data_IF_396560383066
#
_entry.id   IF_396560383066
#
_cell.length_a   1.000
_cell.length_b   1.000
_cell.length_c   1.000
_cell.angle_alpha   90.00
_cell.angle_beta   90.00
_cell.angle_gamma   90.00
#
_symmetry.space_group_name_H-M   'P 1'
#
loop_
_entity.id
_entity.type
_entity.pdbx_description
1 polymer ?
#
# COMPACT_ATOMS: atom_id res chain seq x y z
N UNK A 1 -17.67 -2.46 -21.55
CA UNK A 1 -17.33 -2.41 -20.34
C UNK A 1 -16.21 -3.16 -19.78
N UNK A 2 -14.91 -3.23 -19.04
CA UNK A 2 -14.22 -4.21 -18.28
C UNK A 2 -15.18 -4.02 -17.04
N UNK A 3 -15.04 -5.65 -16.66
CA UNK A 3 -15.72 -5.66 -15.35
C UNK A 3 -14.65 -5.36 -14.24
N UNK A 4 -14.75 -4.53 -12.91
CA UNK A 4 -14.23 -4.49 -11.86
C UNK A 4 -13.53 -5.57 -11.11
N UNK A 5 -12.24 -5.82 -11.13
CA UNK A 5 -11.74 -6.70 -10.39
C UNK A 5 -11.89 -6.67 -8.65
N UNK A 6 -12.03 -6.04 -8.36
CA UNK A 6 -12.81 -5.39 -6.47
C UNK A 6 -13.74 -4.53 -7.12
N UNK A 7 -14.84 -4.87 -6.09
CA UNK A 7 -16.24 -3.77 -6.02
C UNK A 7 -16.23 -3.64 -4.76
N UNK A 8 -16.33 -2.65 -4.12
CA UNK A 8 -16.77 -1.94 -2.83
C UNK A 8 -18.41 -1.53 -2.96
N UNK A 9 -18.82 -1.79 -2.08
CA UNK A 9 -20.32 -0.83 -2.63
C UNK A 9 -21.32 -0.70 -1.68
N UNK A 10 -21.49 0.69 -1.30
CA UNK A 10 -22.27 1.21 0.18
C UNK A 10 -21.34 0.76 1.39
N UNK A 11 -20.17 0.28 1.82
CA UNK A 11 -19.54 -0.11 2.76
C UNK A 11 -19.72 0.86 4.08
N UNK A 12 -19.98 0.40 4.94
CA UNK A 12 -19.91 1.69 6.26
C UNK A 12 -18.99 0.26 7.48
N UNK A 13 -18.46 0.63 8.19
CA UNK A 13 -17.40 0.18 9.75
C UNK A 13 -17.89 0.71 10.78
N UNK A 14 -18.61 0.38 12.06
CA UNK A 14 -18.70 0.98 13.08
C UNK A 14 -17.90 0.06 13.80
N UNK A 15 -16.70 1.19 15.09
CA UNK A 15 -16.58 0.37 16.45
C UNK A 15 -17.48 0.77 17.00
N UNK A 16 -18.60 0.19 18.10
CA UNK A 16 -19.31 1.04 19.00
C UNK A 16 -19.57 2.25 18.58
N UNK A 17 -19.47 3.35 19.16
CA UNK A 17 -19.94 4.55 18.60
C UNK A 17 -19.16 5.10 17.70
N UNK A 18 -17.93 4.59 17.18
CA UNK A 18 -17.12 5.43 16.19
C UNK A 18 -17.36 4.49 14.74
N UNK A 19 -18.12 5.89 14.17
CA UNK A 19 -18.12 5.44 12.45
C UNK A 19 -16.52 5.60 11.49
N UNK A 20 -15.81 4.20 11.99
CA UNK A 20 -14.82 4.29 11.04
C UNK A 20 -14.88 4.41 9.89
N UNK A 21 -15.73 4.02 8.97
CA UNK A 21 -16.35 4.14 7.52
C UNK A 21 -17.49 4.49 7.06
N UNK A 22 -18.01 5.37 6.36
CA UNK A 22 -19.56 5.65 6.05
C UNK A 22 -19.70 5.63 4.77
N UNK A 23 -20.01 4.73 4.29
CA UNK A 23 -20.99 4.87 3.03
C UNK A 23 -20.03 4.59 1.18
N UNK A 24 -18.67 3.97 1.71
CA UNK A 24 -17.69 3.70 0.65
C UNK A 24 -18.22 3.06 -0.07
N UNK A 25 -17.81 3.43 -1.69
CA UNK A 25 -18.27 2.94 -2.83
C UNK A 25 -16.75 3.05 -3.54
N UNK A 26 -15.99 2.21 -4.35
CA UNK A 26 -15.23 2.04 -4.76
C UNK A 26 -14.79 1.31 -6.04
N UNK A 27 -14.26 1.37 -7.21
CA UNK A 27 -14.20 -0.02 -7.88
C UNK A 27 -12.84 -0.05 -8.40
N UNK A 28 -12.47 -1.39 -8.73
CA UNK A 28 -10.40 -1.61 -9.26
C UNK A 28 -10.56 -2.18 -10.15
N UNK A 29 -10.01 -1.81 -11.31
CA UNK A 29 -10.18 -2.26 -12.55
C UNK A 29 -8.63 -2.92 -12.57
N UNK A 30 -8.57 -4.41 -13.20
CA UNK A 30 -7.42 -4.94 -13.15
C UNK A 30 -6.39 -4.25 -14.42
N UNK A 31 -5.09 -4.38 -13.35
CA UNK A 31 -3.71 -3.85 -14.07
C UNK A 31 -3.66 -2.41 -13.48
N UNK A 32 -4.59 -1.85 -12.93
CA UNK A 32 -4.77 -0.36 -11.78
C UNK A 32 -4.06 -0.20 -11.04
N UNK A 33 -3.49 1.06 -10.82
CA UNK A 33 -2.43 1.39 -9.84
C UNK A 33 -3.69 2.75 -8.94
N UNK A 34 -3.57 2.31 -7.65
CA UNK A 34 -4.20 3.23 -7.23
C UNK A 34 -3.46 3.80 -5.74
N UNK A 35 -3.80 5.21 -5.81
CA UNK A 35 -3.20 6.30 -4.29
C UNK A 35 -4.16 6.22 -3.93
N UNK A 36 -4.47 5.63 -2.43
CA UNK A 36 -5.60 6.41 -1.66
C UNK A 36 -4.57 6.89 -0.30
N UNK A 37 -4.77 8.55 -0.35
CA UNK A 37 -4.61 8.96 0.71
C UNK A 37 -5.08 9.67 1.47
N UNK A 38 -5.05 10.34 3.23
CA UNK A 38 -5.52 10.83 4.07
C UNK A 38 -5.19 10.57 5.34
N UNK A 39 -5.32 11.64 6.03
CA UNK A 39 -4.32 11.71 7.50
C UNK A 39 -4.52 10.45 8.44
N UNK A 40 -3.87 10.91 9.47
CA UNK A 40 -3.88 9.44 10.32
C UNK A 40 -5.58 9.53 11.02
N UNK A 41 -5.93 8.47 11.30
CA UNK A 41 -7.59 8.34 11.53
C UNK A 41 -8.63 8.31 10.45
N UNK A 42 -8.00 8.87 9.17
CA UNK A 42 -8.89 8.79 7.67
C UNK A 42 -10.16 8.08 7.64
N UNK A 43 -9.84 6.68 8.01
CA UNK A 43 -9.89 4.97 8.07
C UNK A 43 -9.40 4.50 6.65
N UNK A 44 -7.91 4.63 5.82
CA UNK A 44 -7.32 3.73 5.47
C UNK A 44 -7.22 2.39 6.06
N UNK A 45 -7.00 2.09 7.19
CA UNK A 45 -6.42 0.30 7.34
C UNK A 45 -7.51 0.36 7.92
N UNK A 46 -8.47 0.67 8.58
CA UNK A 46 -10.14 0.07 8.29
C UNK A 46 -10.34 -0.34 6.62
N UNK A 47 -10.23 0.27 5.94
CA UNK A 47 -10.64 -0.19 4.56
C UNK A 47 -9.69 -1.36 3.52
N UNK A 48 -8.40 -1.13 4.05
CA UNK A 48 -7.70 -2.07 3.83
C UNK A 48 -7.74 -3.30 4.19
N UNK A 49 -8.21 -3.70 5.68
CA UNK A 49 -8.94 -4.54 6.73
C UNK A 49 -10.05 -5.39 6.06
N UNK A 50 -10.80 -4.67 5.54
CA UNK A 50 -11.78 -4.60 5.33
C UNK A 50 -11.62 -5.68 3.50
N UNK A 51 -11.33 -5.02 2.44
CA UNK A 51 -10.27 -5.61 1.46
C UNK A 51 -10.20 -6.84 1.43
N UNK A 52 -9.22 -6.59 2.61
CA UNK A 52 -8.49 -7.68 2.54
C UNK A 52 -9.13 -9.36 3.44
N UNK A 53 -9.97 -9.06 3.48
CA UNK A 53 -11.08 -9.70 4.66
C UNK A 53 -10.74 -10.14 5.85
N UNK A 54 -9.65 -9.06 6.76
CA UNK A 54 -9.10 -9.43 7.84
C UNK A 54 -10.40 -8.81 8.62
N UNK A 55 -11.23 -8.14 8.07
CA UNK A 55 -12.30 -7.97 9.27
C UNK A 55 -14.02 -7.48 7.98
N UNK A 56 -14.74 -7.83 8.86
CA UNK A 56 -15.98 -7.74 7.79
C UNK A 56 -16.92 -6.20 8.02
N UNK A 57 -17.80 -5.56 7.39
CA UNK A 57 -18.29 -4.38 7.16
C UNK A 57 -19.69 -4.69 7.82
N UNK A 58 -19.91 -3.57 8.49
CA UNK A 58 -20.80 -3.26 8.95
C UNK A 58 -22.44 -3.26 8.47
N UNK A 59 -22.46 -2.66 7.00
CA UNK A 59 -23.16 -2.90 6.33
C UNK A 59 -22.08 -2.40 5.03
N UNK A 60 -23.36 -2.82 3.97
CA UNK A 60 -22.93 -2.86 2.42
C UNK A 60 -21.71 -4.35 1.98
N UNK A 61 -21.12 -4.37 0.53
CA UNK A 61 -21.08 -5.27 0.18
C UNK A 61 -19.42 -5.47 -0.40
N UNK A 62 -18.55 -6.03 -0.10
CA UNK A 62 -16.72 -6.28 -0.95
C UNK A 62 -16.89 -7.49 -2.19
N UNK A 63 -16.72 -7.26 -3.06
CA UNK A 63 -16.93 -8.57 -4.02
C UNK A 63 -15.13 -8.76 -4.25
N UNK A 64 -14.42 -9.16 -3.68
CA UNK A 64 -12.73 -9.45 -3.81
C UNK A 64 -12.69 -10.64 -5.05
N UNK A 65 -11.42 -10.52 -5.55
CA UNK A 65 -10.79 -11.53 -6.47
C UNK A 65 -11.08 -12.85 -5.76
N UNK A 66 -11.22 -13.77 -6.71
CA UNK A 66 -11.18 -15.31 -6.50
C UNK A 66 -9.55 -15.63 -5.87
N UNK A 67 -8.78 -15.13 -6.47
CA UNK A 67 -7.68 -15.36 -5.91
C UNK A 67 -7.29 -14.95 -4.24
N UNK A 68 -7.90 -13.86 -4.04
CA UNK A 68 -7.65 -13.30 -2.55
C UNK A 68 -6.45 -11.71 -3.16
N UNK A 69 -6.60 -11.31 -2.06
CA UNK A 69 -5.55 -9.98 -2.05
C UNK A 69 -4.24 -10.30 -1.08
N UNK A 70 -3.26 -9.80 -1.83
CA UNK A 70 -2.14 -9.57 -1.01
C UNK A 70 -1.94 -8.37 -0.54
N UNK A 71 -1.62 -8.72 1.04
CA UNK A 71 -1.21 -7.73 1.88
C UNK A 71 -0.08 -6.95 2.41
N UNK A 72 0.53 -6.04 1.74
CA UNK A 72 2.05 -5.90 2.64
C UNK A 72 1.62 -5.23 3.75
N UNK A 73 2.05 -5.20 5.05
CA UNK A 73 1.51 -4.07 6.15
C UNK A 73 2.63 -3.23 6.54
N UNK A 74 2.68 -2.14 6.61
CA UNK A 74 3.13 -1.15 7.59
C UNK A 74 4.06 -1.46 8.54
N UNK A 75 4.43 -2.79 9.08
CA UNK A 75 5.03 -3.03 10.22
C UNK A 75 5.52 -4.35 9.28
N UNK A 76 6.49 -4.39 8.81
CA UNK A 76 7.26 -6.03 8.11
C UNK A 76 7.76 -6.95 9.15
N UNK A 77 7.93 -6.55 10.61
CA UNK A 77 8.59 -7.69 11.29
C UNK A 77 7.23 -8.00 12.04
N UNK A 78 6.03 -7.43 11.81
CA UNK A 78 4.75 -8.05 12.27
C UNK A 78 4.47 -8.95 11.21
N UNK A 79 4.94 -9.33 10.09
CA UNK A 79 4.57 -9.98 8.82
C UNK A 79 5.27 -11.17 8.64
N UNK A 80 6.79 -11.03 9.06
CA UNK A 80 7.87 -11.91 9.12
C UNK A 80 7.33 -13.12 9.88
N UNK A 81 7.26 -14.35 9.21
CA UNK A 81 6.53 -15.47 10.21
C UNK A 81 8.20 -16.36 10.11
N UNK A 82 8.86 -16.66 8.91
CA UNK A 82 10.27 -17.30 8.89
C UNK A 82 11.14 -16.94 9.63
N UNK A 83 12.17 -17.90 10.20
CA UNK A 83 13.26 -17.56 10.57
C UNK A 83 14.42 -17.22 9.48
N UNK A 84 14.08 -17.51 8.40
CA UNK A 84 15.09 -17.33 6.78
C UNK A 84 14.17 -17.11 5.88
N UNK A 85 14.50 -16.32 4.97
CA UNK A 85 13.99 -15.52 3.58
C UNK A 85 13.17 -16.60 3.08
N UNK A 86 13.90 -17.80 3.05
CA UNK A 86 13.48 -18.93 2.10
C UNK A 86 12.18 -19.58 2.81
N UNK A 87 12.14 -19.69 4.16
CA UNK A 87 11.49 -19.93 4.79
C UNK A 87 10.04 -18.87 4.57
N UNK A 88 10.28 -17.66 5.05
CA UNK A 88 9.27 -16.61 5.00
C UNK A 88 8.13 -17.08 3.55
N UNK A 89 9.07 -16.94 2.69
CA UNK A 89 8.41 -16.66 1.29
C UNK A 89 8.17 -18.19 0.91
N UNK A 90 8.41 -19.36 1.46
CA UNK A 90 7.90 -20.36 1.15
C UNK A 90 6.32 -20.81 2.15
N UNK A 91 6.31 -20.26 3.14
CA UNK A 91 4.58 -20.19 3.86
C UNK A 91 3.79 -20.01 3.24
N UNK A 92 3.44 -18.98 2.35
CA UNK A 92 2.07 -18.97 1.87
C UNK A 92 1.86 -19.70 0.90
N UNK A 93 3.54 -20.52 -0.32
CA UNK A 93 2.74 -21.22 -1.06
C UNK A 93 3.10 -22.61 -0.45
N UNK A 94 3.51 -22.94 0.62
CA UNK A 94 3.08 -24.20 1.28
C UNK A 94 1.54 -24.28 1.64
N UNK A 95 0.95 -23.28 2.27
CA UNK A 95 -0.53 -23.63 2.53
C UNK A 95 -1.55 -23.68 0.78
N UNK A 96 -1.35 -22.85 -0.06
CA UNK A 96 -1.71 -23.39 -1.06
C UNK A 96 -1.50 -25.24 -1.55
N UNK A 97 -1.03 -25.64 -0.80
CA UNK A 97 -0.87 -27.01 -1.59
C UNK A 97 0.12 -27.48 -2.92
N UNK A 98 1.05 -26.58 -2.81
CA UNK A 98 2.09 -26.64 -4.29
C UNK A 98 2.97 -27.60 -3.98
N UNK A 99 3.37 -28.08 -5.34
CA UNK A 99 4.84 -29.10 -5.37
C UNK A 99 5.74 -28.62 -4.64
N UNK A 100 7.00 -29.46 -3.68
CA UNK A 100 7.78 -29.03 -2.95
C UNK A 100 8.93 -28.23 -4.30
N UNK A 101 8.91 -29.17 -5.29
CA UNK A 101 9.94 -28.71 -6.38
C UNK A 101 9.53 -27.08 -6.96
N UNK A 102 8.54 -26.94 -7.18
CA UNK A 102 7.66 -25.58 -7.42
C UNK A 102 7.97 -24.60 -6.87
N UNK A 103 7.51 -24.91 -5.31
CA UNK A 103 8.11 -23.72 -4.56
C UNK A 103 9.36 -22.91 -4.54
N UNK A 104 10.39 -24.11 -4.33
CA UNK A 104 12.02 -23.87 -4.60
C UNK A 104 11.83 -23.20 -5.47
N UNK A 105 11.18 -23.62 -7.17
CA UNK A 105 11.55 -22.42 -8.16
C UNK A 105 11.05 -21.16 -7.93
N UNK A 106 9.56 -21.40 -7.46
CA UNK A 106 9.07 -19.80 -6.82
C UNK A 106 9.75 -18.78 -6.11
N UNK A 107 10.59 -19.27 -5.01
CA UNK A 107 10.96 -19.00 -3.66
C UNK A 107 12.53 -18.16 -4.23
N UNK A 108 13.36 -19.06 -5.07
CA UNK A 108 14.38 -18.64 -5.73
C UNK A 108 14.08 -17.43 -6.87
N UNK A 109 12.88 -17.75 -7.47
CA UNK A 109 12.76 -16.40 -8.57
C UNK A 109 12.28 -15.23 -7.87
N UNK A 110 11.40 -15.60 -6.85
CA UNK A 110 10.92 -14.15 -5.76
C UNK A 110 12.02 -13.57 -5.50
N UNK A 111 12.73 -13.99 -4.62
CA UNK A 111 14.02 -13.49 -3.89
C UNK A 111 14.94 -12.74 -4.80
N UNK A 112 15.35 -13.54 -5.91
CA UNK A 112 15.90 -13.12 -6.83
C UNK A 112 15.46 -11.56 -7.28
N UNK A 113 14.16 -11.48 -7.82
CA UNK A 113 13.14 -10.41 -7.98
C UNK A 113 13.40 -8.98 -6.74
N UNK A 114 13.41 -9.12 -5.53
CA UNK A 114 13.84 -8.33 -4.86
C UNK A 114 15.12 -7.85 -3.94
N UNK A 115 15.99 -8.52 -5.01
CA UNK A 115 17.01 -8.53 -4.39
C UNK A 115 17.89 -9.11 -2.97
N UNK A 116 17.27 -10.04 -2.34
CA UNK A 116 17.24 -10.72 -1.30
C UNK A 116 18.12 -12.30 -1.48
N UNK A 117 18.08 -12.86 -2.68
CA UNK A 117 18.63 -14.17 -2.90
C UNK A 117 19.87 -14.40 -1.87
N UNK A 118 21.02 -13.46 -2.12
CA UNK A 118 22.14 -14.11 -1.43
C UNK A 118 21.94 -13.85 -0.08
N UNK A 119 20.93 -13.81 0.72
CA UNK A 119 20.75 -13.69 2.04
C UNK A 119 19.63 -14.30 2.12
N UNK A 120 19.00 -15.37 1.22
CA UNK A 120 18.02 -16.80 1.67
C UNK A 120 18.05 -16.87 2.53
N UNK A 121 19.36 -17.37 3.46
CA UNK A 121 19.48 -18.40 4.61
C UNK A 121 19.85 -17.20 6.01
N UNK A 122 20.28 -16.02 5.62
CA UNK A 122 20.70 -15.56 7.01
C UNK A 122 18.86 -15.08 7.87
N UNK A 123 19.27 -14.88 9.30
CA UNK A 123 18.39 -14.54 10.24
C UNK A 123 17.85 -13.93 9.57
N UNK A 124 16.42 -13.50 9.63
CA UNK A 124 15.21 -12.51 9.22
C UNK A 124 15.12 -11.49 10.33
N UNK A 125 14.78 -12.29 11.44
CA UNK A 125 15.16 -10.87 13.19
C UNK A 125 16.61 -10.05 12.61
N UNK A 126 17.96 -10.26 11.58
CA UNK A 126 19.61 -9.41 11.66
C UNK A 126 19.19 -8.68 10.34
N UNK A 127 18.04 -8.60 9.69
CA UNK A 127 17.80 -7.77 8.35
C UNK A 127 17.68 -6.55 8.75
N UNK A 128 18.21 -5.51 7.63
CA UNK A 128 17.63 -3.81 8.09
C UNK A 128 16.42 -3.99 8.05
N UNK A 129 15.41 -2.96 7.72
CA UNK A 129 13.98 -2.36 7.67
C UNK A 129 14.03 -2.59 6.33
N UNK A 130 15.03 -2.34 5.79
CA UNK A 130 14.80 -2.13 4.12
C UNK A 130 14.68 -3.68 3.36
N UNK A 131 15.30 -4.61 4.06
CA UNK A 131 15.78 -5.98 3.49
C UNK A 131 14.33 -7.02 4.19
N UNK A 132 14.24 -6.29 5.55
CA UNK A 132 12.42 -6.77 6.23
C UNK A 132 11.59 -6.44 5.07
N UNK A 133 11.30 -4.56 4.73
CA UNK A 133 10.61 -4.64 3.70
C UNK A 133 9.95 -5.24 2.74
N UNK A 134 11.58 -5.53 2.37
CA UNK A 134 11.07 -6.33 0.52
C UNK A 134 10.94 -7.84 0.66
N UNK A 135 11.48 -8.41 1.96
CA UNK A 135 10.45 -9.59 2.43
C UNK A 135 9.63 -9.78 2.45
N UNK A 136 9.01 -9.16 3.32
CA UNK A 136 7.14 -8.91 3.45
C UNK A 136 6.62 -8.93 2.07
N UNK A 137 7.22 -7.94 1.09
CA UNK A 137 6.90 -7.76 0.01
C UNK A 137 6.51 -8.77 -0.68
N UNK A 138 7.87 -10.07 -0.64
CA UNK A 138 8.38 -11.13 -1.44
C UNK A 138 7.44 -12.61 -1.04
N UNK A 139 6.76 -13.03 -0.02
CA UNK A 139 5.98 -13.43 0.71
C UNK A 139 4.68 -13.68 -0.04
N UNK A 140 4.36 -12.13 -0.35
CA UNK A 140 3.16 -11.75 -0.54
C UNK A 140 3.09 -12.08 -2.35
N UNK A 141 4.11 -11.22 -3.08
CA UNK A 141 4.99 -11.92 -4.14
C UNK A 141 4.58 -12.94 -5.08
N UNK A 142 5.01 -14.20 -3.89
CA UNK A 142 5.31 -15.49 -4.21
C UNK A 142 4.01 -16.40 -4.42
N UNK A 143 3.01 -15.27 -3.78
CA UNK A 143 1.67 -16.25 -3.31
C UNK A 143 0.55 -15.94 -5.13
N UNK A 144 1.39 -15.70 -5.86
CA UNK A 144 0.49 -15.02 -7.20
C UNK A 144 -0.65 -14.15 -7.34
N UNK A 145 -1.15 -13.21 -6.63
CA UNK A 145 -2.58 -12.63 -6.36
C UNK A 145 -2.50 -11.84 -7.91
N UNK A 146 -3.97 -11.10 -8.13
CA UNK A 146 -4.36 -10.51 -8.94
C UNK A 146 -4.24 -8.81 -8.54
N UNK A 147 -4.59 -8.47 -7.23
CA UNK A 147 -4.45 -7.71 -6.07
C UNK A 147 -3.24 -7.37 -5.49
N UNK A 148 -3.04 -6.65 -5.23
CA UNK A 148 -1.59 -6.09 -4.02
C UNK A 148 -1.92 -4.84 -3.35
N UNK A 149 -2.13 -4.81 -2.19
CA UNK A 149 -2.09 -3.57 -1.24
C UNK A 149 -1.49 -3.23 -0.37
N UNK A 150 -0.45 -2.39 -0.35
CA UNK A 150 0.98 -1.79 0.65
C UNK A 150 0.50 -0.59 1.45
N UNK A 151 0.52 -0.96 2.98
CA UNK A 151 0.25 0.20 3.99
C UNK A 151 1.20 0.44 4.38
N UNK A 152 1.30 2.16 3.72
CA UNK A 152 2.63 2.77 4.23
C UNK A 152 4.05 2.20 3.69
N UNK A 153 4.11 1.27 2.81
CA UNK A 153 5.26 0.92 2.68
C UNK A 153 6.86 1.66 2.75
N UNK A 154 6.44 3.19 2.61
CA UNK A 154 7.67 3.80 2.74
C UNK A 154 8.18 4.27 4.53
N UNK A 155 7.48 3.83 5.48
CA UNK A 155 7.24 3.72 6.90
C UNK A 155 8.64 3.18 7.19
N UNK A 156 9.58 4.44 8.01
CA UNK A 156 10.82 3.36 8.94
C UNK A 156 12.14 3.61 7.92
N UNK A 157 12.17 3.68 6.75
CA UNK A 157 12.65 3.17 5.23
C UNK A 157 13.89 4.55 5.58
N UNK A 158 15.17 4.00 5.62
CA UNK A 158 15.95 4.97 5.04
C UNK A 158 15.85 5.56 3.18
N UNK A 159 16.50 6.22 2.53
CA UNK A 159 16.32 6.81 1.61
C UNK A 159 17.06 5.19 0.25
N UNK A 160 17.74 4.75 0.50
CA UNK A 160 17.78 3.61 -0.16
C UNK A 160 16.77 2.22 -0.20
N UNK A 161 15.82 2.74 1.14
CA UNK A 161 14.98 1.90 1.21
C UNK A 161 13.84 2.20 0.32
N UNK A 162 13.47 3.24 0.49
CA UNK A 162 12.30 4.01 0.08
C UNK A 162 12.70 3.56 -1.39
N UNK A 163 13.94 3.82 -2.06
CA UNK A 163 14.09 3.85 -3.41
C UNK A 163 13.93 2.37 -4.15
N UNK A 164 14.35 1.90 -3.05
CA UNK A 164 14.25 0.22 -3.18
C UNK A 164 12.65 -0.44 -3.74
N UNK A 165 11.54 0.44 -2.70
CA UNK A 165 10.22 0.21 -2.75
C UNK A 165 9.51 0.13 -3.97
N UNK A 166 9.79 1.64 -4.49
CA UNK A 166 9.40 1.89 -5.50
C UNK A 166 9.94 1.65 -6.73
N UNK A 167 11.09 1.17 -6.79
CA UNK A 167 11.63 -0.22 -8.45
C UNK A 167 10.54 -1.16 -7.96
N UNK A 168 10.54 -2.03 -6.78
CA UNK A 168 9.45 -2.94 -6.75
C UNK A 168 7.94 -2.54 -7.55
N UNK A 169 7.35 -1.26 -6.36
CA UNK A 169 5.91 -0.65 -7.03
C UNK A 169 6.19 -0.98 -8.48
N UNK A 170 7.08 -0.18 -9.16
CA UNK A 170 7.22 0.66 -10.67
C UNK A 170 7.27 -1.00 -11.54
N UNK A 171 8.25 -1.87 -10.83
CA UNK A 171 8.15 -3.07 -11.41
C UNK A 171 6.99 -4.10 -12.16
N UNK A 172 6.34 -4.00 -10.48
CA UNK A 172 4.67 -4.57 -10.83
C UNK A 172 3.86 -4.01 -11.51
N UNK A 173 3.79 -2.39 -11.94
CA UNK A 173 2.85 -1.68 -12.81
C UNK A 173 3.33 -2.25 -14.03
N UNK A 174 4.41 -2.60 -14.29
CA UNK A 174 4.96 -2.53 -15.68
C UNK A 174 4.05 -3.95 -15.86
N UNK A 175 4.32 -5.12 -14.74
CA UNK A 175 4.01 -6.13 -15.29
C UNK A 175 2.06 -6.32 -14.83
N UNK A 176 1.25 -5.27 -15.06
CA UNK A 176 -0.49 -5.17 -14.95
C UNK A 176 -0.49 -5.97 -13.92
N UNK A 177 0.10 -6.19 -12.45
CA UNK A 177 -0.53 -6.16 -11.45
C UNK A 177 -1.32 -4.89 -10.94
N UNK A 178 -2.61 -5.44 -10.47
CA UNK A 178 -3.36 -4.63 -9.58
C UNK A 178 -2.67 -4.13 -8.26
N UNK A 179 -2.69 -2.45 -8.09
CA UNK A 179 -2.14 -2.12 -7.07
C UNK A 179 -2.78 -0.87 -6.63
N UNK A 180 -2.85 -1.06 -5.02
CA UNK A 180 -3.39 -0.32 -3.84
C UNK A 180 -2.23 0.09 -2.95
N UNK A 181 -1.65 0.90 -2.95
CA UNK A 181 -1.21 1.70 -1.91
C UNK A 181 -1.84 2.71 -0.74
N UNK A 182 -1.71 2.20 0.04
CA UNK A 182 -1.82 3.35 0.99
C UNK A 182 -1.05 4.17 1.56
N UNK A 183 -1.14 5.50 1.26
CA UNK A 183 0.49 6.49 2.05
C UNK A 183 -0.14 8.05 2.69
N UNK A 184 0.25 8.58 3.13
CA UNK A 184 0.43 9.75 3.22
C UNK A 184 1.95 10.61 2.62
N UNK A 185 2.62 10.23 2.09
CA UNK A 185 3.75 10.28 1.57
C UNK A 185 3.82 10.74 -0.02
N UNK A 186 3.00 11.29 -0.75
CA UNK A 186 2.63 11.19 -2.05
C UNK A 186 3.58 11.46 -2.95
N UNK A 187 4.98 12.55 -3.01
CA UNK A 187 6.17 12.86 -3.61
C UNK A 187 6.85 11.70 -3.46
N UNK A 188 6.69 10.43 -3.32
CA UNK A 188 7.26 8.91 -3.10
C UNK A 188 6.32 8.44 -4.64
N UNK A 189 5.80 8.46 -4.80
CA UNK A 189 4.69 7.12 -5.31
C UNK A 189 3.92 8.00 -6.48
N UNK A 190 3.26 9.23 -6.37
CA UNK A 190 2.05 9.32 -6.88
C UNK A 190 2.11 10.04 -8.77
N UNK A 191 3.31 10.07 -8.70
CA UNK A 191 3.34 10.00 -10.29
C UNK A 191 3.83 8.20 -11.00
N UNK A 192 3.59 7.55 -10.33
CA UNK A 192 2.90 6.24 -10.66
C UNK A 192 1.63 5.63 -10.85
N UNK A 193 0.66 6.54 -10.19
CA UNK A 193 -0.72 6.19 -9.81
C UNK A 193 -1.67 6.83 -11.58
N UNK A 194 -2.16 5.80 -11.79
CA UNK A 194 -3.42 6.00 -12.77
C UNK A 194 -4.54 6.52 -12.07
N UNK A 195 -5.12 6.77 -10.97
CA UNK A 195 -6.06 7.04 -10.22
C UNK A 195 -5.23 7.64 -7.99
N UNK A 196 -5.88 8.97 -7.98
CA UNK A 196 -5.73 9.03 -6.76
C UNK A 196 -7.38 9.48 -6.11
N UNK A 197 -7.37 8.46 -4.85
CA UNK A 197 -8.52 8.74 -3.77
C UNK A 197 -8.13 9.35 -2.60
N UNK A 198 -8.97 10.03 -2.13
CA UNK A 198 -8.60 11.20 -0.98
C UNK A 198 -9.90 10.54 -0.30
N UNK A 199 -9.32 9.71 0.88
CA UNK A 199 -10.15 9.62 2.19
C UNK A 199 -9.93 10.53 3.38
N UNK A 200 -11.33 10.72 3.80
CA UNK A 200 -10.86 11.96 5.04
C UNK A 200 -12.57 11.50 5.98
N UNK A 201 -11.98 11.45 7.01
CA UNK A 201 -13.21 10.92 7.97
C UNK A 201 -14.14 9.77 7.75
N UNK A 202 -13.72 8.52 6.96
CA UNK A 202 -14.55 7.76 6.82
C UNK A 202 -14.82 7.51 5.27
N UNK A 203 -14.84 8.54 4.74
CA UNK A 203 -15.87 8.80 3.08
C UNK A 203 -14.82 9.38 2.18
N UNK A 204 -14.71 9.14 1.01
CA UNK A 204 -14.28 9.38 -0.35
C UNK A 204 -14.49 10.74 -0.72
N UNK A 205 -13.34 11.78 -0.63
CA UNK A 205 -13.90 12.88 -0.73
C UNK A 205 -13.38 13.35 -2.11
N UNK A 206 -12.82 12.76 -2.99
CA UNK A 206 -11.73 12.26 -3.77
C UNK A 206 -11.74 11.13 -4.66
N UNK A 207 -11.78 10.90 -6.44
CA UNK A 207 -11.94 9.96 -6.22
C UNK A 207 -11.61 10.43 -8.69
N UNK A 208 -10.28 10.35 -8.97
CA UNK A 208 -9.67 11.10 -10.38
C UNK A 208 -8.32 10.47 -10.59
N UNK A 209 -8.00 11.64 -11.46
CA UNK A 209 -6.42 11.74 -12.07
C UNK A 209 -5.58 12.32 -10.98
N UNK A 210 -4.10 11.55 -10.54
CA UNK A 210 -3.27 12.78 -10.03
C UNK A 210 -3.59 13.75 -10.31
N UNK A 211 -2.97 14.33 -11.66
CA UNK A 211 -3.27 15.75 -11.50
C UNK A 211 -4.55 17.02 -12.08
N UNK A 212 -5.75 15.92 -11.58
CA UNK A 212 -6.85 16.63 -10.85
C UNK A 212 -6.69 16.78 -9.41
N UNK A 213 -6.55 15.73 -8.50
CA UNK A 213 -6.40 15.68 -7.35
C UNK A 213 -5.55 16.98 -6.55
N UNK A 214 -4.30 17.00 -7.73
CA UNK A 214 -3.35 17.54 -7.26
C UNK A 214 -3.76 19.24 -7.09
N UNK A 215 -5.14 19.58 -7.81
CA UNK A 215 -5.55 21.32 -8.20
C UNK A 215 -6.56 21.45 -6.78
N UNK A 216 -6.19 20.38 -5.92
CA UNK A 216 -7.18 20.49 -4.95
C UNK A 216 -6.87 21.09 -3.47
N UNK A 217 -6.87 21.78 -2.94
CA UNK A 217 -6.75 22.18 -1.12
C UNK A 217 -6.13 21.09 -0.61
N UNK A 218 -5.22 19.78 -0.85
CA UNK A 218 -5.14 19.22 0.08
C UNK A 218 -4.91 19.32 1.55
N UNK A 219 -4.12 20.48 1.57
CA UNK A 219 -4.49 20.49 3.46
C UNK A 219 -5.42 20.69 4.03
N UNK A 220 -6.44 21.02 3.50
CA UNK A 220 -8.23 20.94 4.30
C UNK A 220 -8.41 19.22 4.52
N UNK A 221 -7.92 18.63 3.91
CA UNK A 221 -7.71 17.22 4.02
C UNK A 221 -6.21 16.24 5.04
N UNK A 222 -5.61 17.68 5.44
CA UNK A 222 -4.12 16.94 6.26
C UNK A 222 -3.14 16.51 5.84
N UNK A 223 -3.70 16.67 3.92
CA UNK A 223 -2.29 16.29 3.00
C UNK A 223 -1.69 17.37 2.62
N UNK A 224 -0.23 16.93 2.98
CA UNK A 224 0.59 17.92 2.07
C UNK A 224 0.59 17.77 0.97
N UNK A 225 0.62 19.17 -0.35
CA UNK A 225 0.74 19.08 -1.82
C UNK A 225 2.34 18.83 -2.25
N UNK A 226 2.53 17.44 -2.69
CA UNK A 226 3.58 17.05 -3.29
C UNK A 226 4.87 17.98 -4.49
N UNK A 227 3.93 19.02 -4.54
CA UNK A 227 4.34 19.94 -5.64
C UNK A 227 5.13 21.49 -4.71
N UNK A 228 4.27 21.38 -3.91
CA UNK A 228 4.89 22.43 -3.19
C UNK A 228 6.28 22.61 -2.54
N UNK A 229 7.28 23.03 -3.31
CA UNK A 229 8.66 23.31 -3.32
C UNK A 229 9.29 24.10 -2.20
N UNK A 230 9.97 23.63 -1.54
CA UNK A 230 10.85 24.65 -0.43
C UNK A 230 11.61 25.71 -1.20
N UNK A 231 11.62 27.15 -1.10
CA UNK A 231 12.08 27.98 -1.78
C UNK A 231 13.75 28.35 -1.18
N UNK A 232 13.45 27.81 0.03
CA UNK A 232 14.69 28.12 0.92
C UNK A 232 14.51 27.08 2.57
N UNK A 233 15.93 27.19 3.03
CA UNK A 233 15.84 26.48 4.32
C UNK A 233 15.20 26.71 5.12
N UNK A 234 14.16 27.69 5.41
CA UNK A 234 13.51 28.66 6.56
C UNK A 234 12.12 27.80 6.13
N UNK A 235 12.16 27.18 4.85
CA UNK A 235 10.22 27.12 4.25
C UNK A 235 10.56 24.99 4.87
N UNK A 236 11.37 24.82 5.27
CA UNK A 236 11.77 23.31 5.40
C UNK A 236 10.79 22.96 6.92
N UNK A 237 10.85 24.40 7.93
CA UNK A 237 10.36 24.42 9.05
C UNK A 237 8.80 24.38 9.02
N UNK A 238 7.95 23.66 9.78
CA UNK A 238 6.12 22.86 9.27
C UNK A 238 5.45 23.30 10.25
N UNK A 239 6.25 24.22 11.30
CA UNK A 239 5.54 24.64 12.14
C UNK A 239 4.54 25.96 12.39
N UNK A 240 4.97 26.93 11.02
CA UNK A 240 3.97 27.95 11.01
C UNK A 240 2.76 27.39 9.54
N UNK A 241 1.97 27.55 9.64
CA UNK A 241 0.87 27.55 8.46
C UNK A 241 1.05 28.38 7.26
N UNK A 242 0.81 27.97 6.28
CA UNK A 242 1.22 28.72 5.01
C UNK A 242 0.61 30.57 4.70
N UNK A 243 -0.53 30.99 5.83
CA UNK A 243 -0.90 31.93 5.71
C UNK A 243 -0.08 32.84 6.63
N UNK A 244 0.45 32.39 7.66
CA UNK A 244 1.54 33.41 8.60
C UNK A 244 2.65 33.76 7.63
N UNK A 245 3.42 33.05 6.87
CA UNK A 245 4.61 33.31 5.65
C UNK A 245 4.20 34.17 4.62
N UNK A 246 3.09 35.01 4.60
CA UNK A 246 2.15 35.83 3.76
C UNK A 246 2.17 36.83 3.86
N UNK A 247 2.93 37.42 5.05
CA UNK A 247 2.67 38.37 6.34
C UNK A 247 3.88 39.44 6.67
N UNK A 248 5.20 39.09 6.15
CA UNK A 248 6.50 39.49 6.65
C UNK A 248 7.11 39.76 4.81
#
# INVERSE_FOLDING_TARGET
MTEPILQIKNVSRKFSNVVALNNISLEVYAGEFIVICGRNGSGKSVLMSLIAQLDEPTSGQILSPKSGVGLVFQDADAQILGETPVEDVSFGLKNQKIPKKEIEKKVEETLKSVGLYERRFAPARQMSGGEKRRLAVAGILAMNREVFIFDEPFANLDFPGVQSVCKILKKLKNEKKTLIVLTHELEKILGLADRFVILDKGEIKFSGTPEEGLKLELEKFGIRNPLAHPKSVSDLFWGTSPQESRSN
#
